data_IF_534213503845
#
_entry.id   IF_534213503845
#
_cell.length_a   1.000
_cell.length_b   1.000
_cell.length_c   1.000
_cell.angle_alpha   90.00
_cell.angle_beta   90.00
_cell.angle_gamma   90.00
#
_symmetry.space_group_name_H-M   'P 1'
#
loop_
_entity.id
_entity.type
_entity.pdbx_description
1 polymer ?
#
# COMPACT_ATOMS: atom_id res chain seq x y z
N UNK A 1 -22.15 7.07 28.10
CA UNK A 1 -21.19 7.79 26.99
C UNK A 1 -21.24 6.37 25.97
N UNK A 2 -21.54 6.32 25.15
CA UNK A 2 -21.34 5.55 24.10
C UNK A 2 -20.21 6.10 22.94
N UNK A 3 -18.62 5.59 23.33
CA UNK A 3 -17.60 5.70 22.12
C UNK A 3 -18.58 5.35 21.27
N UNK A 4 -18.75 6.45 20.39
CA UNK A 4 -18.49 6.22 18.63
C UNK A 4 -16.98 5.97 18.34
N UNK A 5 -17.00 4.43 17.70
CA UNK A 5 -15.62 3.94 16.99
C UNK A 5 -16.11 4.61 15.62
N UNK A 6 -15.75 5.77 15.71
CA UNK A 6 -15.16 6.06 13.93
C UNK A 6 -13.93 5.28 13.44
N UNK A 7 -13.78 4.14 13.14
CA UNK A 7 -13.31 3.54 12.34
C UNK A 7 -12.88 4.01 11.02
N UNK A 8 -11.69 5.16 11.29
CA UNK A 8 -11.09 5.87 10.10
C UNK A 8 -10.39 4.50 8.91
N UNK A 9 -11.81 4.64 8.24
CA UNK A 9 -10.75 4.12 6.71
C UNK A 9 -10.26 4.73 5.76
N UNK A 10 -8.92 4.59 6.62
CA UNK A 10 -7.70 5.51 6.04
C UNK A 10 -7.62 5.08 4.56
N UNK A 11 -8.09 5.73 3.55
CA UNK A 11 -7.45 5.85 2.26
C UNK A 11 -6.05 5.40 2.17
N UNK A 12 -5.75 4.78 0.97
CA UNK A 12 -4.43 4.19 0.22
C UNK A 12 -3.41 5.13 0.49
N UNK A 13 -4.00 6.35 0.37
CA UNK A 13 -3.17 8.04 0.22
C UNK A 13 -2.88 8.32 1.74
N UNK A 14 -3.78 8.21 2.77
CA UNK A 14 -4.04 8.68 3.68
C UNK A 14 -3.26 7.84 4.80
N UNK A 15 -3.00 6.63 4.23
CA UNK A 15 -2.46 5.55 5.61
C UNK A 15 -0.84 6.61 5.39
N UNK A 16 0.50 6.59 4.62
CA UNK A 16 1.45 7.36 4.76
C UNK A 16 1.33 8.54 4.75
N UNK A 17 0.84 9.52 5.17
CA UNK A 17 0.52 10.70 6.04
C UNK A 17 -0.02 10.86 6.68
N UNK A 18 -0.89 9.94 7.83
CA UNK A 18 -0.96 9.41 8.48
C UNK A 18 -0.39 8.86 9.45
N UNK A 19 0.72 7.68 9.10
CA UNK A 19 1.42 7.18 10.18
C UNK A 19 3.03 8.03 10.12
N UNK A 20 3.65 8.77 9.25
CA UNK A 20 4.64 9.92 8.99
C UNK A 20 3.97 11.18 9.20
N UNK A 21 2.82 11.61 9.66
CA UNK A 21 1.80 13.20 9.70
C UNK A 21 1.79 13.09 10.76
N UNK A 22 1.39 12.22 11.91
CA UNK A 22 1.40 12.07 13.11
C UNK A 22 1.75 11.87 14.20
N UNK A 23 1.61 11.64 15.74
CA UNK A 23 2.06 11.06 17.02
C UNK A 23 1.41 10.45 17.66
N UNK A 24 1.92 9.90 18.58
CA UNK A 24 1.42 9.15 19.84
C UNK A 24 1.05 9.67 21.00
N UNK A 25 0.01 9.82 21.67
CA UNK A 25 -0.12 10.86 22.67
C UNK A 25 0.77 10.56 23.92
N UNK A 26 1.35 9.01 23.90
CA UNK A 26 2.10 8.17 25.00
C UNK A 26 3.34 8.92 24.31
N UNK A 27 3.70 9.27 22.89
CA UNK A 27 5.16 10.23 22.58
C UNK A 27 5.28 11.94 23.07
N UNK A 28 3.48 12.25 23.36
CA UNK A 28 4.15 13.66 23.59
C UNK A 28 4.13 13.83 25.26
N UNK A 29 2.96 13.39 25.74
CA UNK A 29 3.10 13.16 27.51
C UNK A 29 4.52 12.88 28.02
N UNK A 30 5.79 12.46 27.13
CA UNK A 30 6.92 12.50 27.77
C UNK A 30 7.54 10.73 28.68
N UNK A 31 6.21 9.99 27.92
CA UNK A 31 6.01 8.51 28.57
C UNK A 31 7.03 7.79 27.59
N UNK A 32 7.92 8.43 26.87
CA UNK A 32 8.52 7.85 25.94
C UNK A 32 9.83 8.24 25.14
N UNK A 33 11.02 7.88 26.03
CA UNK A 33 12.43 8.80 25.39
C UNK A 33 12.80 8.27 23.63
N UNK A 34 11.99 7.89 23.22
CA UNK A 34 12.18 6.75 21.51
C UNK A 34 11.79 7.62 20.47
N UNK A 35 11.06 8.52 21.13
CA UNK A 35 10.38 9.95 20.09
C UNK A 35 11.62 10.82 19.42
N UNK A 36 11.61 10.76 17.89
CA UNK A 36 12.60 11.96 17.11
C UNK A 36 11.43 13.22 17.92
N UNK A 37 12.25 14.37 17.67
CA UNK A 37 11.93 15.64 18.59
C UNK A 37 11.45 16.28 17.61
N UNK A 38 11.04 16.24 15.97
CA UNK A 38 10.42 16.45 14.97
C UNK A 38 8.91 15.64 14.50
N UNK A 39 9.06 14.48 15.31
CA UNK A 39 7.85 13.73 15.34
C UNK A 39 7.04 14.13 16.46
N UNK A 40 7.43 14.87 17.55
CA UNK A 40 6.72 15.39 18.92
C UNK A 40 5.66 16.95 18.16
N UNK A 41 6.85 17.23 17.23
CA UNK A 41 5.71 18.95 16.79
C UNK A 41 4.43 18.36 16.07
N UNK A 42 4.40 16.95 15.59
CA UNK A 42 3.27 16.79 14.51
C UNK A 42 1.69 16.65 15.29
N UNK A 43 0.56 16.46 14.70
CA UNK A 43 -0.51 16.37 15.63
C UNK A 43 -0.88 15.16 16.10
N UNK A 44 -1.51 14.76 17.31
CA UNK A 44 -1.77 13.77 17.98
C UNK A 44 -2.64 12.79 17.61
N UNK A 45 -2.34 11.37 17.12
CA UNK A 45 -3.43 10.21 16.94
C UNK A 45 -3.48 8.84 17.57
N UNK A 46 -3.90 8.52 17.50
CA UNK A 46 -3.67 6.52 18.11
C UNK A 46 -3.02 6.30 16.92
N UNK A 47 -1.76 5.11 17.01
CA UNK A 47 -1.27 4.71 15.95
C UNK A 47 -1.53 3.85 15.15
N UNK A 48 -1.62 3.69 13.96
CA UNK A 48 -1.79 2.71 12.98
C UNK A 48 -1.25 1.36 13.57
N UNK A 49 -2.09 0.25 12.63
CA UNK A 49 -2.01 -0.68 13.09
C UNK A 49 -2.04 -1.60 11.98
N UNK A 50 -0.67 -2.85 11.74
CA UNK A 50 -0.74 -3.81 10.94
C UNK A 50 -0.47 -5.21 11.88
N UNK A 51 -0.67 -5.85 11.23
CA UNK A 51 -0.33 -7.70 11.93
C UNK A 51 0.83 -8.16 11.10
N UNK A 52 1.31 -9.22 11.67
CA UNK A 52 1.68 -10.09 10.86
C UNK A 52 1.06 -11.11 10.93
N UNK A 53 1.11 -12.42 9.49
CA UNK A 53 0.33 -13.10 8.94
C UNK A 53 1.29 -14.76 9.57
N UNK A 54 0.97 -15.82 9.20
CA UNK A 54 0.90 -16.60 9.56
C UNK A 54 2.33 -17.24 8.83
N UNK A 55 2.92 -16.09 8.60
CA UNK A 55 4.06 -16.80 7.34
C UNK A 55 4.73 -14.81 7.32
N UNK A 56 4.48 -14.38 8.63
CA UNK A 56 5.30 -12.96 8.78
C UNK A 56 5.09 -12.26 8.00
N UNK A 57 4.21 -12.35 6.87
CA UNK A 57 4.17 -10.78 5.97
C UNK A 57 3.24 -9.56 6.84
N UNK A 58 3.61 -8.67 6.39
CA UNK A 58 3.04 -7.45 6.92
C UNK A 58 1.54 -7.01 6.06
N UNK A 59 0.41 -7.54 7.17
CA UNK A 59 -1.27 -7.27 6.48
C UNK A 59 -1.82 -5.84 7.92
N UNK A 60 -2.81 -5.48 6.64
CA UNK A 60 -4.22 -4.77 7.39
C UNK A 60 -4.63 -5.24 8.14
N UNK A 61 -4.66 -5.72 8.90
CA UNK A 61 -5.80 -6.60 9.81
C UNK A 61 -6.97 -6.21 10.14
N UNK A 62 -7.42 -5.05 9.53
CA UNK A 62 -8.79 -4.22 9.50
C UNK A 62 -9.08 -4.03 7.38
N UNK A 63 -8.35 -4.99 6.57
CA UNK A 63 -8.58 -4.95 5.26
C UNK A 63 -10.27 -5.67 5.28
N UNK A 64 -11.10 -4.81 4.28
CA UNK A 64 -12.08 -5.40 3.79
C UNK A 64 -11.87 -5.80 2.29
N UNK A 65 -12.35 -6.37 2.22
CA UNK A 65 -12.30 -7.50 0.74
C UNK A 65 -12.89 -6.93 -0.20
N UNK A 66 -13.59 -5.48 -0.24
CA UNK A 66 -14.11 -4.59 -1.23
C UNK A 66 -13.21 -3.34 -2.21
N UNK A 67 -12.13 -3.93 -2.30
CA UNK A 67 -11.51 -2.88 -2.93
C UNK A 67 -11.61 -2.84 -3.85
N UNK A 68 -12.46 -0.90 -4.43
CA UNK A 68 -12.35 -0.24 -5.85
C UNK A 68 -11.36 -0.59 -6.23
N UNK A 69 -10.87 -0.82 -7.05
CA UNK A 69 -9.82 -0.99 -8.64
C UNK A 69 -10.29 0.49 -9.16
N UNK A 70 -9.32 0.74 -9.53
CA UNK A 70 -9.21 1.88 -10.32
C UNK A 70 -9.30 1.35 -12.20
N UNK A 71 -9.87 2.79 -12.64
CA UNK A 71 -10.42 2.07 -14.19
C UNK A 71 -9.14 2.20 -14.90
N UNK A 72 -9.10 0.79 -15.81
CA UNK A 72 -8.03 1.35 -16.94
C UNK A 72 -7.38 3.23 -17.02
N UNK A 73 -8.24 4.03 -17.57
CA UNK A 73 -8.18 5.33 -17.90
C UNK A 73 -7.35 5.92 -16.41
N UNK A 74 -7.73 5.49 -14.85
CA UNK A 74 -6.96 5.95 -14.32
C UNK A 74 -5.88 5.46 -13.43
N UNK A 75 -5.91 3.94 -13.69
CA UNK A 75 -4.16 2.90 -14.08
C UNK A 75 -3.12 3.94 -14.63
N UNK A 76 -3.81 4.08 -15.88
CA UNK A 76 -2.62 4.35 -16.63
C UNK A 76 -2.56 6.23 -17.22
N UNK A 77 -3.19 6.41 -15.80
CA UNK A 77 -2.85 8.07 -15.40
C UNK A 77 -3.48 9.15 -16.88
N UNK A 78 -4.28 8.81 -17.39
CA UNK A 78 -4.62 8.85 -18.60
C UNK A 78 -5.75 9.72 -18.51
N UNK A 79 -6.48 10.59 -17.40
CA UNK A 79 -7.78 11.07 -16.85
C UNK A 79 -7.76 12.37 -18.18
N UNK A 80 -6.88 13.24 -18.45
CA UNK A 80 -6.41 14.55 -18.49
C UNK A 80 -5.90 14.77 -20.02
N UNK A 81 -5.92 13.21 -20.56
CA UNK A 81 -5.46 13.26 -22.46
C UNK A 81 -6.42 13.41 -23.01
N UNK A 82 -6.14 14.26 -24.39
CA UNK A 82 -7.08 14.38 -25.64
C UNK A 82 -7.06 13.24 -26.54
N UNK A 83 -8.26 12.84 -27.22
CA UNK A 83 -8.15 11.96 -28.00
C UNK A 83 -7.14 11.30 -28.73
N UNK A 84 -6.33 12.17 -29.52
CA UNK A 84 -4.99 12.86 -29.89
C UNK A 84 -3.98 12.15 -29.22
N UNK A 85 -3.93 12.47 -27.93
CA UNK A 85 -2.91 11.80 -26.53
C UNK A 85 -3.17 10.80 -26.46
N UNK A 86 -4.39 10.24 -26.08
CA UNK A 86 -4.63 8.81 -25.61
C UNK A 86 -3.79 8.09 -26.79
N UNK A 87 -4.71 8.50 -27.95
CA UNK A 87 -4.04 7.41 -29.06
C UNK A 87 -2.25 7.21 -29.36
N UNK A 88 -1.43 8.10 -29.23
CA UNK A 88 -0.06 8.40 -28.63
C UNK A 88 0.18 7.87 -27.73
N UNK A 89 -0.62 7.64 -26.26
CA UNK A 89 -0.18 7.23 -25.33
C UNK A 89 -0.42 5.25 -25.16
N UNK A 90 -1.60 4.83 -25.64
CA UNK A 90 -1.91 3.59 -26.11
C UNK A 90 -0.74 2.94 -27.15
N UNK A 91 -0.14 3.92 -27.82
CA UNK A 91 -0.03 2.83 -29.30
C UNK A 91 0.82 1.69 -29.04
N UNK A 92 1.81 1.69 -27.95
CA UNK A 92 2.70 0.80 -27.62
C UNK A 92 1.61 0.02 -27.02
N UNK A 93 1.26 -0.33 -26.37
CA UNK A 93 0.21 -0.96 -25.33
C UNK A 93 -1.30 -1.79 -25.77
N UNK A 94 -1.38 -1.21 -27.11
CA UNK A 94 -2.59 -2.11 -27.92
C UNK A 94 -3.06 -3.61 -27.54
N UNK A 95 -1.76 -4.58 -27.46
CA UNK A 95 -2.43 -5.69 -27.07
C UNK A 95 -3.72 -5.97 -25.54
N UNK A 96 -3.46 -4.88 -24.45
CA UNK A 96 -4.14 -4.63 -23.44
C UNK A 96 -5.83 -4.34 -24.08
N UNK A 97 -6.38 -4.06 -25.02
CA UNK A 97 -7.83 -4.15 -25.56
C UNK A 97 -7.64 -3.88 -26.78
N UNK A 98 -6.84 -5.09 -27.64
CA UNK A 98 -6.84 -5.10 -28.74
C UNK A 98 -8.55 -6.01 -29.38
N UNK A 99 -8.68 -7.04 -28.12
CA UNK A 99 -9.78 -7.70 -28.41
C UNK A 99 -11.52 -7.14 -28.55
N UNK A 100 -10.98 -5.48 -28.13
CA UNK A 100 -12.25 -4.64 -28.13
C UNK A 100 -12.23 -4.16 -29.28
N UNK A 101 -11.14 -4.24 -30.28
CA UNK A 101 -11.26 -3.52 -31.71
C UNK A 101 -11.60 -3.90 -32.87
N UNK A 102 -12.40 -3.84 -33.78
CA UNK A 102 -13.03 -4.26 -35.13
C UNK A 102 -11.60 -4.41 -35.75
N UNK A 103 -10.35 -3.22 -35.84
CA UNK A 103 -9.49 -3.68 -37.09
C UNK A 103 -8.16 -2.64 -35.46
N UNK A 104 -7.22 -3.51 -35.19
CA UNK A 104 -6.57 -3.04 -34.28
C UNK A 104 -4.88 -2.08 -35.04
N UNK A 105 -4.97 -2.28 -36.81
CA UNK A 105 -3.94 -1.20 -37.36
C UNK A 105 -4.97 0.16 -37.38
N UNK A 106 -6.37 0.24 -37.30
CA UNK A 106 -7.09 1.54 -37.27
C UNK A 106 -8.34 1.34 -36.83
N UNK A 107 -7.70 1.89 -35.52
CA UNK A 107 -9.02 1.88 -34.29
C UNK A 107 -9.26 3.83 -33.53
N UNK A 108 -10.26 4.01 -33.27
CA UNK A 108 -10.60 5.40 -32.87
C UNK A 108 -11.04 5.53 -31.07
N UNK A 109 -10.60 6.02 -30.69
CA UNK A 109 -10.82 6.24 -28.46
C UNK A 109 -12.18 5.65 -29.06
N UNK A 110 -13.19 6.11 -29.67
CA UNK A 110 -14.42 5.89 -29.50
C UNK A 110 -15.42 4.43 -28.81
N UNK A 111 -13.75 3.48 -29.64
CA UNK A 111 -14.07 2.07 -29.77
C UNK A 111 -13.40 1.56 -28.16
N UNK A 112 -13.06 2.23 -27.65
CA UNK A 112 -12.41 2.01 -26.13
C UNK A 112 -12.71 2.80 -25.25
N UNK A 113 -13.77 3.56 -24.97
CA UNK A 113 -14.54 4.04 -24.36
C UNK A 113 -14.71 2.98 -23.16
N UNK A 114 -15.73 2.31 -23.63
CA UNK A 114 -16.17 1.35 -22.67
C UNK A 114 -14.33 0.73 -21.75
N UNK A 115 -13.66 -0.24 -22.50
CA UNK A 115 -12.38 -0.55 -22.05
C UNK A 115 -12.17 0.43 -21.05
N UNK A 116 -11.75 2.16 -21.35
CA UNK A 116 -11.35 2.64 -20.37
C UNK A 116 -12.10 2.88 -19.31
N UNK A 117 -13.40 2.78 -19.12
CA UNK A 117 -14.17 2.95 -17.73
C UNK A 117 -14.49 1.84 -17.58
N UNK A 118 -13.86 0.84 -17.74
CA UNK A 118 -13.93 -0.48 -16.87
C UNK A 118 -13.04 -0.40 -15.83
N UNK A 119 -12.59 -0.93 -14.53
CA UNK A 119 -12.49 -1.87 -13.40
C UNK A 119 -10.98 -2.42 -14.32
N UNK A 120 -9.73 -1.94 -13.63
CA UNK A 120 -8.34 -3.35 -14.03
C UNK A 120 -9.01 -4.34 -13.36
N UNK A 121 -8.56 -5.68 -14.29
CA UNK A 121 -8.23 -6.93 -13.53
C UNK A 121 -6.79 -6.81 -12.68
N UNK A 122 -7.03 -7.75 -12.02
CA UNK A 122 -5.69 -8.08 -11.15
C UNK A 122 -4.30 -8.62 -12.07
N UNK A 123 -5.14 -9.63 -13.13
CA UNK A 123 -4.15 -9.89 -13.73
C UNK A 123 -3.03 -8.87 -15.02
N UNK A 124 -3.89 -7.88 -15.01
CA UNK A 124 -3.48 -6.71 -15.89
C UNK A 124 -2.66 -5.65 -15.02
N UNK A 125 -2.52 -6.31 -13.74
CA UNK A 125 -1.52 -5.31 -12.97
C UNK A 125 0.12 -6.13 -12.35
N UNK A 126 0.56 -5.75 -12.24
CA UNK A 126 1.86 -6.45 -12.14
C UNK A 126 1.51 -6.84 -10.02
N UNK A 127 2.52 -8.07 -10.29
CA UNK A 127 1.82 -8.46 -8.42
C UNK A 127 2.57 -7.52 -7.30
N UNK A 128 3.61 -6.28 -7.30
CA UNK A 128 3.27 -5.52 -6.86
C UNK A 128 2.46 -4.56 -6.78
N UNK A 129 1.47 -4.18 -8.22
CA UNK A 129 0.72 -3.08 -8.42
C UNK A 129 -1.11 -3.71 -8.19
N UNK A 130 -0.86 -5.31 -7.92
CA UNK A 130 -1.97 -6.08 -7.59
C UNK A 130 -1.97 -5.81 -5.90
N UNK A 131 -0.86 -6.52 -4.98
CA UNK A 131 -0.58 -6.07 -3.83
C UNK A 131 -1.22 -5.11 -3.19
N UNK A 132 -1.26 -3.84 -3.75
CA UNK A 132 -1.23 -2.59 -3.24
C UNK A 132 -3.21 -2.56 -2.74
N UNK A 133 -3.83 -3.49 -3.69
CA UNK A 133 -5.28 -3.73 -3.41
C UNK A 133 -5.78 -4.77 -2.63
N UNK A 134 -4.76 -4.99 -1.87
CA UNK A 134 -4.96 -6.23 -0.97
C UNK A 134 -4.76 -6.12 0.46
N UNK A 135 -4.79 -7.21 1.75
CA UNK A 135 -4.05 -6.82 2.76
C UNK A 135 -2.37 -6.29 3.61
N UNK A 136 -1.97 -6.51 2.04
CA UNK A 136 -0.52 -6.50 1.93
C UNK A 136 -0.25 -5.16 1.27
N UNK A 137 -0.85 -4.47 1.26
CA UNK A 137 -0.73 -3.13 0.45
C UNK A 137 0.06 -1.96 1.43
N UNK A 138 -0.65 -1.96 2.38
CA UNK A 138 -0.08 -1.00 3.54
C UNK A 138 0.75 -1.03 4.05
N UNK A 139 1.68 -2.83 4.29
CA UNK A 139 3.15 -3.10 4.49
C UNK A 139 3.88 -2.98 2.96
N UNK A 140 3.53 -2.80 1.93
CA UNK A 140 4.59 -2.47 1.18
C UNK A 140 4.77 -1.09 1.03
N UNK A 141 3.50 -0.23 1.32
CA UNK A 141 3.99 1.32 1.39
C UNK A 141 4.71 2.21 2.36
N UNK A 142 5.07 1.38 3.49
CA UNK A 142 5.35 1.15 4.50
C UNK A 142 7.05 1.34 4.05
N UNK A 143 7.23 -0.16 3.71
CA UNK A 143 8.43 -0.48 2.73
C UNK A 143 8.95 0.48 1.72
N UNK A 144 8.27 1.23 0.67
CA UNK A 144 8.69 2.22 -0.15
C UNK A 144 8.76 3.24 0.30
N UNK A 145 8.29 3.53 1.78
CA UNK A 145 8.66 5.09 2.18
C UNK A 145 9.28 4.89 3.16
N UNK A 146 10.42 4.09 3.38
CA UNK A 146 11.40 3.74 4.49
C UNK A 146 13.12 4.34 3.64
N UNK A 147 13.89 4.53 3.59
CA UNK A 147 15.25 4.50 3.96
C UNK A 147 15.83 3.06 3.62
N UNK A 148 16.14 2.66 2.43
CA UNK A 148 16.80 1.19 2.50
C UNK A 148 17.69 0.96 3.75
N UNK A 149 18.24 1.32 4.71
CA UNK A 149 19.01 1.23 5.86
C UNK A 149 17.81 0.98 7.23
N UNK A 150 17.11 1.82 6.46
CA UNK A 150 15.57 1.64 7.57
C UNK A 150 15.03 0.19 7.44
N UNK A 151 14.56 -0.18 6.44
CA UNK A 151 13.87 -0.99 6.04
C UNK A 151 14.40 -2.36 6.37
N UNK A 152 16.30 -2.61 5.82
CA UNK A 152 17.39 -3.37 6.93
C UNK A 152 17.53 -3.91 8.03
N UNK A 153 17.60 -2.20 9.23
CA UNK A 153 17.93 -2.29 10.28
C UNK A 153 16.48 -2.84 11.42
N UNK A 154 14.81 -2.50 10.52
CA UNK A 154 13.98 -3.22 10.79
C UNK A 154 13.75 -4.74 10.49
N UNK A 155 15.04 -5.38 9.87
CA UNK A 155 14.26 -6.57 9.46
C UNK A 155 13.07 -7.15 8.56
N UNK A 156 12.84 -5.99 7.59
CA UNK A 156 11.88 -6.13 6.72
C UNK A 156 12.03 -6.35 5.27
N UNK A 157 11.40 -7.34 4.71
CA UNK A 157 12.27 -7.53 3.32
C UNK A 157 11.28 -7.83 2.36
N UNK A 158 10.86 -7.06 1.25
CA UNK A 158 9.56 -7.59 0.05
C UNK A 158 10.19 -8.70 -0.77
N UNK A 159 9.22 -9.53 -0.62
CA UNK A 159 9.16 -10.70 -1.39
C UNK A 159 7.77 -10.74 -2.34
N UNK A 160 8.41 -10.87 -3.47
CA UNK A 160 7.81 -10.58 -4.58
C UNK A 160 8.28 -12.21 -5.46
N UNK A 161 6.66 -12.85 -5.51
CA UNK A 161 7.15 -14.21 -6.29
C UNK A 161 6.73 -14.22 -7.67
N UNK A 162 7.37 -14.89 -8.58
CA UNK A 162 6.51 -15.14 -9.77
C UNK A 162 6.78 -16.78 -9.64
N UNK A 163 5.57 -17.25 -9.73
CA UNK A 163 4.79 -18.46 -10.44
C UNK A 163 3.92 -18.78 -11.08
N UNK A 164 3.62 -19.44 -12.67
CA UNK A 164 2.58 -19.43 -12.91
C UNK A 164 1.80 -19.65 -12.05
N UNK A 165 0.26 -18.49 -12.13
CA UNK A 165 -0.59 -18.65 -11.00
C UNK A 165 -0.37 -18.76 -10.01
N UNK A 166 -0.21 -17.67 -9.68
CA UNK A 166 0.47 -16.89 -8.27
C UNK A 166 1.09 -15.59 -8.64
N UNK A 167 0.95 -14.85 -8.97
CA UNK A 167 1.60 -13.27 -8.54
C UNK A 167 0.93 -13.17 -7.16
N UNK A 168 2.67 -13.19 -6.24
CA UNK A 168 2.88 -12.58 -4.79
C UNK A 168 2.92 -11.28 -4.83
N UNK A 169 2.81 -10.89 -3.87
CA UNK A 169 3.66 -9.45 -3.72
C UNK A 169 3.94 -8.79 -2.16
N UNK A 170 4.81 -8.93 -1.05
CA UNK A 170 4.25 -8.55 0.26
C UNK A 170 5.27 -8.38 0.85
N UNK A 171 5.42 -7.64 2.28
CA UNK A 171 6.73 -7.59 2.98
C UNK A 171 6.45 -8.29 4.22
N UNK A 172 7.38 -9.16 4.56
CA UNK A 172 8.19 -9.73 5.27
C UNK A 172 9.15 -9.55 6.56
N UNK A 173 8.40 -9.68 7.58
CA UNK A 173 9.47 -9.29 8.87
C UNK A 173 9.95 -10.70 8.98
N UNK A 174 11.70 -10.48 9.00
CA UNK A 174 12.41 -11.77 9.09
C UNK A 174 13.64 -11.66 10.05
N UNK A 175 13.13 -10.74 10.67
CA UNK A 175 13.89 -11.37 12.71
C UNK A 175 13.18 -11.86 13.74
N UNK A 176 14.20 -12.10 14.53
CA UNK A 176 13.65 -13.73 15.32
C UNK A 176 12.84 -13.21 16.35
N UNK A 177 11.85 -13.84 16.27
CA UNK A 177 10.55 -13.22 17.27
C UNK A 177 10.99 -13.07 18.39
N UNK A 178 11.88 -14.10 19.21
CA UNK A 178 12.15 -13.50 20.71
C UNK A 178 12.89 -13.01 21.36
N UNK A 179 13.77 -12.33 20.14
CA UNK A 179 14.77 -11.37 20.07
C UNK A 179 14.64 -10.11 19.94
N UNK A 180 13.81 -9.84 18.51
CA UNK A 180 13.48 -8.84 17.67
C UNK A 180 12.42 -8.76 17.55
N UNK A 181 11.30 -9.00 17.93
CA UNK A 181 10.01 -8.64 17.50
C UNK A 181 9.98 -7.11 18.38
N UNK A 182 10.19 -6.93 19.49
CA UNK A 182 10.54 -5.80 20.41
C UNK A 182 10.88 -4.61 19.69
N UNK A 183 12.48 -5.01 19.26
CA UNK A 183 12.78 -4.46 18.41
C UNK A 183 12.40 -3.40 17.17
N UNK A 184 11.02 -4.27 16.58
CA UNK A 184 10.73 -3.82 15.34
C UNK A 184 9.97 -2.33 15.72
N UNK A 185 8.89 -2.59 16.74
CA UNK A 185 7.99 -1.63 17.63
C UNK A 185 8.67 -0.51 17.77
N UNK A 186 10.11 -1.01 18.32
CA UNK A 186 11.20 -0.11 18.88
C UNK A 186 11.49 0.84 18.00
N UNK A 187 12.13 0.69 17.21
CA UNK A 187 12.80 0.98 15.84
C UNK A 187 11.89 1.74 15.01
N UNK A 188 10.33 1.79 14.91
CA UNK A 188 9.02 2.24 14.21
C UNK A 188 9.27 3.49 15.32
N UNK A 189 8.85 3.49 16.28
CA UNK A 189 8.97 4.64 17.15
C UNK A 189 10.25 5.65 17.12
N UNK A 190 11.61 4.94 17.34
CA UNK A 190 12.57 5.25 17.28
C UNK A 190 12.96 6.14 15.57
N UNK A 191 11.86 6.37 15.01
CA UNK A 191 12.28 6.88 13.33
C UNK A 191 10.53 7.79 13.57
N UNK A 192 10.37 7.76 14.59
CA UNK A 192 9.32 8.75 14.87
C UNK A 192 7.39 8.41 14.29
N UNK A 193 7.49 6.91 13.77
CA UNK A 193 6.58 6.52 12.83
C UNK A 193 5.23 6.02 13.60
N UNK A 194 3.83 6.36 13.77
CA UNK A 194 2.77 6.63 14.61
C UNK A 194 1.77 5.09 14.09
N UNK A 195 2.73 4.09 14.26
CA UNK A 195 2.70 2.75 13.65
C UNK A 195 2.58 1.42 14.43
N UNK A 196 2.03 0.88 14.74
CA UNK A 196 2.26 -0.40 15.97
C UNK A 196 2.19 -1.98 14.69
N UNK A 197 3.09 -2.78 14.74
CA UNK A 197 2.75 -4.23 14.45
C UNK A 197 2.61 -5.21 15.44
N UNK A 198 1.77 -5.92 15.68
CA UNK A 198 1.04 -6.80 16.02
C UNK A 198 1.33 -8.18 15.36
N UNK A 199 2.64 -8.74 16.30
CA UNK A 199 3.04 -10.29 16.05
C UNK A 199 2.27 -11.25 15.67
N UNK A 200 1.04 -11.00 16.35
CA UNK A 200 0.01 -12.29 15.48
C UNK A 200 0.29 -13.71 16.50
N UNK A 201 -0.76 -13.55 17.79
CA UNK A 201 -0.47 -14.98 18.44
C UNK A 201 -2.05 -15.80 17.58
N UNK A 202 -1.75 -16.15 16.74
CA UNK A 202 -2.45 -17.68 16.61
C UNK A 202 -2.55 -18.53 17.65
#
# INVERSE_FOLDING_TARGET
MTNNQQSFEIDRRDFIKFVFGTASAVAVSGGSSIWPTEALTRPIAKPAKLALDDYNYLVDPYFDYNPQLPTYREFLSLENLSNSELKDALKDGTWRFEHHLKDPDNWSVHEIQGWLEESIDFDDMSPWGAAQYTEYGNGIRLYDALPYEDVRDLNLTLVEGDVPGSNFCGVRYDGDFEEDFDNLNRGLAGRGINLIIDGGNG
#
